data_IF_231360664052
#
_entry.id   IF_231360664052
#
_cell.length_a   1.000
_cell.length_b   1.000
_cell.length_c   1.000
_cell.angle_alpha   90.00
_cell.angle_beta   90.00
_cell.angle_gamma   90.00
#
_symmetry.space_group_name_H-M   'P 1'
#
loop_
_entity.id
_entity.type
_entity.pdbx_description
1 polymer ?
#
# COMPACT_ATOMS: atom_id res chain seq x y z
N UNK A 1 6.82 16.11 -8.25
CA UNK A 1 6.03 15.83 -7.18
C UNK A 1 4.70 15.36 -7.29
N UNK A 2 3.51 14.80 -7.57
CA UNK A 2 2.62 14.07 -7.50
C UNK A 2 1.71 15.04 -6.97
N UNK A 3 1.35 16.49 -7.51
CA UNK A 3 -0.48 16.49 -6.65
C UNK A 3 -1.55 15.77 -6.68
N UNK A 4 -2.68 16.16 -5.85
CA UNK A 4 -3.94 15.53 -5.85
C UNK A 4 -4.81 15.56 -7.21
N UNK A 5 -4.91 16.56 -7.90
CA UNK A 5 -5.07 16.57 -9.23
C UNK A 5 -4.80 15.66 -10.21
N UNK A 6 -3.17 15.68 -10.26
CA UNK A 6 -2.24 14.80 -11.21
C UNK A 6 -2.68 13.01 -10.58
N UNK A 7 -2.95 12.64 -9.60
CA UNK A 7 -3.04 11.62 -8.92
C UNK A 7 -4.72 11.00 -9.78
N UNK A 8 -5.27 12.21 -9.07
CA UNK A 8 -6.83 11.34 -9.93
C UNK A 8 -6.92 10.98 -11.69
N UNK A 9 -6.17 12.07 -12.58
CA UNK A 9 -5.67 11.80 -13.56
C UNK A 9 -4.81 10.40 -13.90
N UNK A 10 -3.93 10.05 -13.11
CA UNK A 10 -2.92 8.59 -12.80
C UNK A 10 -3.95 7.52 -12.85
N UNK A 11 -4.93 7.68 -12.12
CA UNK A 11 -5.94 6.75 -11.76
C UNK A 11 -6.61 6.36 -12.21
N UNK A 12 -7.41 7.59 -14.01
CA UNK A 12 -8.07 6.90 -14.73
C UNK A 12 -7.18 6.38 -15.57
N UNK A 13 -5.62 6.65 -16.24
CA UNK A 13 -4.76 6.59 -16.67
C UNK A 13 -4.59 4.59 -16.43
N UNK A 14 -4.27 4.57 -15.03
CA UNK A 14 -4.21 3.07 -14.71
C UNK A 14 -5.54 2.41 -15.17
N UNK A 15 -6.66 2.78 -14.92
CA UNK A 15 -8.33 1.85 -15.31
C UNK A 15 -8.20 2.06 -16.49
N UNK A 16 -7.95 2.62 -17.44
CA UNK A 16 -7.98 2.84 -18.79
C UNK A 16 -6.74 1.68 -19.44
N UNK A 17 -5.32 1.94 -19.16
CA UNK A 17 -4.44 0.78 -19.18
C UNK A 17 -4.92 -0.77 -18.77
N UNK A 18 -5.54 -1.08 -18.06
CA UNK A 18 -6.08 -2.65 -17.42
C UNK A 18 -7.32 -2.85 -18.17
N UNK A 19 -8.34 -1.48 -18.79
CA UNK A 19 -8.72 -2.15 -19.55
C UNK A 19 -8.54 -2.39 -20.90
N UNK A 20 -7.39 -1.75 -21.76
CA UNK A 20 -6.71 -1.80 -23.16
C UNK A 20 -6.15 -3.37 -22.64
N UNK A 21 -5.70 -4.16 -21.84
CA UNK A 21 -5.37 -5.37 -21.51
C UNK A 21 -6.68 -6.54 -21.45
N UNK A 22 -7.35 -6.24 -21.26
CA UNK A 22 -9.03 -6.55 -21.51
C UNK A 22 -9.28 -7.28 -20.21
N UNK A 23 -8.18 -6.69 -18.75
CA UNK A 23 -8.65 -6.74 -17.60
C UNK A 23 -10.01 -6.09 -16.91
N UNK A 24 -10.89 -7.25 -16.35
CA UNK A 24 -12.32 -6.80 -16.18
C UNK A 24 -12.18 -5.94 -14.40
N UNK A 25 -11.47 -4.60 -14.86
CA UNK A 25 -11.90 -4.07 -13.16
C UNK A 25 -12.82 -3.42 -13.21
N UNK A 26 -13.35 -2.78 -12.14
CA UNK A 26 -14.81 -2.77 -11.94
C UNK A 26 -15.23 -1.54 -12.55
N UNK A 27 -16.59 -1.41 -13.26
CA UNK A 27 -17.28 0.20 -13.64
C UNK A 27 -17.32 1.15 -12.83
N UNK A 28 -17.55 0.83 -11.59
CA UNK A 28 -17.90 2.09 -10.40
C UNK A 28 -16.48 2.09 -9.53
N UNK A 29 -15.44 2.49 -9.92
CA UNK A 29 -14.45 2.71 -8.89
C UNK A 29 -14.53 4.47 -8.90
N UNK A 30 -14.56 5.03 -8.04
CA UNK A 30 -14.50 6.29 -7.61
C UNK A 30 -13.48 7.16 -8.34
N UNK A 31 -13.95 8.29 -8.97
CA UNK A 31 -12.66 8.81 -9.72
C UNK A 31 -11.52 9.71 -8.67
N UNK A 32 -12.17 10.23 -7.70
CA UNK A 32 -11.38 11.01 -7.04
C UNK A 32 -10.52 9.60 -5.76
N UNK A 33 -8.89 10.14 -5.98
CA UNK A 33 -8.07 9.11 -4.97
C UNK A 33 -8.31 9.46 -3.68
N UNK A 34 -8.63 9.05 -2.66
CA UNK A 34 -8.02 9.29 -1.31
C UNK A 34 -6.77 9.10 -1.05
N UNK A 35 -6.19 10.51 -0.18
CA UNK A 35 -4.75 10.42 0.43
C UNK A 35 -5.25 10.67 1.92
N UNK A 36 -4.08 9.18 2.53
CA UNK A 36 -5.06 9.69 3.55
C UNK A 36 -3.05 9.28 4.36
N UNK A 37 -2.88 10.49 5.67
CA UNK A 37 -1.87 10.58 6.28
C UNK A 37 -1.29 10.08 7.42
N UNK A 38 -2.24 8.83 7.53
CA UNK A 38 -2.32 8.03 8.93
C UNK A 38 -1.43 6.29 8.59
N UNK A 39 -1.74 5.47 8.01
CA UNK A 39 -0.87 4.77 7.14
C UNK A 39 0.72 5.03 7.12
N UNK A 40 1.68 4.62 7.66
CA UNK A 40 2.97 4.13 8.49
C UNK A 40 4.03 3.38 7.11
N UNK A 41 2.95 2.18 6.78
CA UNK A 41 3.85 1.09 6.31
C UNK A 41 3.04 0.77 4.59
N UNK A 42 1.52 1.06 4.30
CA UNK A 42 1.01 0.26 3.33
C UNK A 42 1.42 1.48 2.62
N UNK A 43 1.11 1.36 1.06
CA UNK A 43 1.23 2.22 0.07
C UNK A 43 -0.18 3.04 -0.40
N UNK A 44 -1.15 1.69 -0.56
CA UNK A 44 -2.31 2.14 -0.57
C UNK A 44 -3.92 1.40 -0.34
N UNK A 45 -4.83 1.06 -0.41
CA UNK A 45 -6.15 0.40 -0.07
C UNK A 45 -7.00 0.82 -1.11
N UNK A 46 -7.39 -0.63 -1.43
CA UNK A 46 -8.83 -0.29 -2.41
C UNK A 46 -10.00 -1.10 -1.38
N UNK A 47 -10.76 -0.22 -0.98
CA UNK A 47 -11.88 -0.52 0.03
C UNK A 47 -13.30 -0.42 -0.62
N UNK A 48 -14.27 -1.37 -0.76
CA UNK A 48 -15.71 -1.47 -1.10
C UNK A 48 -16.68 -0.41 -0.30
N UNK A 49 -16.79 0.46 -0.85
CA UNK A 49 -18.56 1.32 -0.40
C UNK A 49 -19.61 0.79 -1.06
N UNK A 50 -20.73 1.52 -0.86
CA UNK A 50 -22.00 1.08 -1.09
C UNK A 50 -21.93 1.50 -2.95
N UNK A 51 -21.40 2.19 -3.32
CA UNK A 51 -21.37 2.99 -4.62
C UNK A 51 -20.41 2.11 -5.49
N UNK A 52 -19.61 1.55 -4.46
CA UNK A 52 -18.27 0.85 -5.69
C UNK A 52 -17.29 0.89 -5.34
N UNK A 53 -16.43 0.95 -5.70
CA UNK A 53 -14.38 1.07 -4.94
C UNK A 53 -13.75 2.62 -4.85
N UNK A 54 -13.60 2.52 -3.43
CA UNK A 54 -12.55 3.74 -3.26
C UNK A 54 -11.02 3.62 -3.13
N UNK A 55 -10.50 4.40 -3.90
CA UNK A 55 -8.71 3.76 -4.03
C UNK A 55 -8.14 5.13 -3.17
N UNK A 56 -7.77 4.45 -2.29
CA UNK A 56 -6.75 4.87 -1.02
C UNK A 56 -5.43 4.88 -1.38
N UNK A 57 -4.17 5.92 -1.20
CA UNK A 57 -2.75 6.09 -1.67
C UNK A 57 -2.93 6.39 0.05
N UNK A 58 -1.30 6.10 0.58
CA UNK A 58 -0.80 6.88 1.60
C UNK A 58 0.48 7.99 1.53
N UNK A 59 -0.11 9.17 2.09
CA UNK A 59 0.78 10.55 1.49
C UNK A 59 1.83 10.53 1.69
N UNK A 60 2.82 9.72 2.27
CA UNK A 60 4.14 9.90 2.48
C UNK A 60 4.76 9.13 1.40
N UNK A 61 3.62 8.54 0.43
CA UNK A 61 4.07 8.13 -1.15
C UNK A 61 4.46 9.65 -1.84
N UNK A 62 3.53 10.45 -2.15
CA UNK A 62 3.53 12.03 -2.43
C UNK A 62 4.35 12.76 -1.86
N UNK A 63 4.76 12.38 -0.80
CA UNK A 63 5.65 13.50 0.09
C UNK A 63 7.09 12.83 -0.30
N UNK A 64 7.56 11.86 -0.59
CA UNK A 64 9.07 11.06 -0.51
C UNK A 64 9.44 11.72 -2.04
N UNK A 65 10.38 12.34 -2.01
CA UNK A 65 11.40 13.01 -3.44
C UNK A 65 11.74 11.46 -4.34
N UNK A 66 12.12 10.99 -3.75
CA UNK A 66 12.38 9.53 -4.95
C UNK A 66 11.34 8.69 -5.74
N UNK A 67 9.65 8.81 -4.87
CA UNK A 67 8.99 8.44 -5.78
C UNK A 67 8.57 9.24 -7.40
N UNK A 68 8.66 8.52 -8.22
CA UNK A 68 8.20 8.85 -9.50
C UNK A 68 6.73 8.37 -9.42
N UNK A 69 6.29 9.08 -10.96
CA UNK A 69 4.83 8.79 -11.29
C UNK A 69 4.39 7.56 -11.68
N UNK A 70 5.54 6.63 -12.17
CA UNK A 70 5.23 5.12 -12.73
C UNK A 70 5.35 5.14 -11.39
N UNK A 71 5.99 4.97 -10.43
CA UNK A 71 6.10 4.01 -8.61
C UNK A 71 4.19 4.20 -8.62
N UNK A 72 3.88 5.50 -8.09
CA UNK A 72 2.50 5.69 -7.56
C UNK A 72 1.70 5.06 -8.65
N UNK A 73 1.94 4.75 -10.03
CA UNK A 73 1.03 4.23 -11.14
C UNK A 73 1.00 2.48 -10.53
N UNK A 74 2.03 2.44 -10.24
CA UNK A 74 2.28 1.10 -9.86
C UNK A 74 1.27 0.37 -8.48
N UNK A 75 1.49 1.27 -7.36
CA UNK A 75 0.75 1.48 -6.52
C UNK A 75 -0.87 1.69 -6.81
N UNK A 76 -1.12 2.53 -7.62
CA UNK A 76 -2.82 2.69 -7.99
C UNK A 76 -3.18 1.30 -8.89
N UNK A 77 -2.32 1.01 -9.72
CA UNK A 77 -2.90 -0.93 -10.62
C UNK A 77 -2.88 -1.87 -9.70
N UNK A 78 -2.05 -1.94 -8.52
CA UNK A 78 -2.37 -2.98 -7.46
C UNK A 78 -4.00 -2.69 -7.23
N UNK A 79 -3.89 -1.54 -6.48
CA UNK A 79 -5.58 -1.13 -5.70
C UNK A 79 -7.05 -1.60 -6.48
N UNK A 80 -5.99 -0.91 -7.89
CA UNK A 80 -7.16 -1.25 -9.08
C UNK A 80 -7.67 -2.52 -9.14
N UNK A 81 -6.20 -3.61 -9.51
CA UNK A 81 -6.86 -5.11 -9.40
C UNK A 81 -7.43 -5.91 -8.58
N UNK A 82 -7.66 -4.68 -7.03
CA UNK A 82 -8.43 -5.66 -6.43
C UNK A 82 -10.05 -4.92 -6.24
N UNK A 83 -10.11 -4.63 -7.46
CA UNK A 83 -11.89 -4.13 -7.76
C UNK A 83 -12.04 -5.48 -9.32
N UNK A 84 -11.51 -6.20 -9.09
CA UNK A 84 -11.97 -7.26 -10.09
C UNK A 84 -12.21 -8.22 -9.62
N UNK A 85 -13.47 -9.12 -9.94
CA UNK A 85 -14.49 -9.98 -9.59
C UNK A 85 -13.38 -10.84 -8.97
N UNK A 86 -13.27 -11.67 -8.30
CA UNK A 86 -12.30 -12.39 -7.45
C UNK A 86 -10.50 -12.43 -7.50
N UNK A 87 -10.39 -10.98 -6.81
CA UNK A 87 -9.08 -10.31 -7.09
C UNK A 87 -8.82 -9.60 -5.51
N UNK A 88 -10.10 -9.75 -4.44
CA UNK A 88 -10.16 -9.04 -3.22
C UNK A 88 -8.53 -9.29 -3.01
N UNK A 89 -8.00 -10.85 -2.82
CA UNK A 89 -6.96 -11.43 -2.15
C UNK A 89 -6.01 -11.60 -3.29
N UNK A 90 -4.77 -11.09 -2.88
CA UNK A 90 -3.27 -11.98 -4.02
C UNK A 90 -3.32 -12.92 -4.52
N UNK A 91 -4.22 -13.47 -4.98
CA UNK A 91 -4.56 -14.98 -5.45
C UNK A 91 -3.94 -15.07 -6.86
N UNK A 92 -3.93 -16.94 -7.53
CA UNK A 92 -3.66 -16.56 -8.76
C UNK A 92 -4.30 -15.44 -10.04
N UNK A 93 -5.10 -15.06 -9.82
CA UNK A 93 -5.89 -14.62 -10.73
C UNK A 93 -5.40 -12.84 -10.75
N UNK A 94 -5.63 -12.47 -9.61
CA UNK A 94 -4.93 -11.13 -9.36
C UNK A 94 -3.31 -11.25 -9.58
N UNK A 95 -2.70 -12.02 -9.18
CA UNK A 95 -1.31 -12.19 -9.80
C UNK A 95 -1.12 -12.64 -11.05
N UNK A 96 -1.90 -12.98 -11.56
CA UNK A 96 -2.04 -13.04 -13.42
C UNK A 96 -2.14 -11.68 -14.43
N UNK A 97 -3.11 -10.87 -13.32
CA UNK A 97 -3.44 -9.43 -13.50
C UNK A 97 -2.25 -8.44 -13.78
N UNK A 98 -1.86 -8.39 -12.22
CA UNK A 98 -0.20 -8.08 -12.29
C UNK A 98 0.68 -7.87 -13.30
N UNK A 99 1.01 -9.45 -13.77
CA UNK A 99 2.33 -9.81 -14.37
C UNK A 99 1.53 -9.09 -15.85
N UNK A 100 0.35 -9.22 -16.31
CA UNK A 100 0.29 -8.95 -17.67
C UNK A 100 0.33 -7.07 -17.69
N UNK A 101 0.24 -6.73 -16.51
CA UNK A 101 0.18 -5.16 -16.29
C UNK A 101 1.63 -4.48 -16.52
N UNK A 102 2.26 -5.71 -15.42
CA UNK A 102 4.16 -5.16 -15.58
C UNK A 102 4.52 -5.64 -16.57
N UNK A 103 4.28 -6.82 -17.34
CA UNK A 103 4.84 -6.62 -19.08
C UNK A 103 4.41 -5.72 -19.84
N UNK A 104 3.11 -5.29 -19.72
CA UNK A 104 2.60 -4.31 -20.40
C UNK A 104 3.47 -3.00 -20.42
N UNK A 105 3.57 -2.85 -19.34
CA UNK A 105 3.34 -1.33 -18.91
C UNK A 105 4.70 -0.65 -18.15
N UNK A 106 5.76 -1.79 -17.66
CA UNK A 106 6.60 -1.86 -16.58
C UNK A 106 7.07 -1.82 -15.52
N UNK A 107 5.68 -1.96 -15.14
CA UNK A 107 5.22 -1.59 -13.67
C UNK A 107 6.18 -2.76 -12.37
N UNK A 108 5.98 -2.04 -11.39
CA UNK A 108 6.43 -3.66 -10.60
C UNK A 108 5.44 -4.05 -9.78
N UNK A 109 4.49 -4.32 -9.84
CA UNK A 109 3.27 -4.91 -9.15
C UNK A 109 3.70 -6.27 -8.32
N UNK A 110 3.68 -5.97 -7.27
CA UNK A 110 4.06 -7.68 -6.58
C UNK A 110 2.83 -7.32 -5.18
N UNK A 111 2.56 -8.30 -4.79
CA UNK A 111 2.06 -8.64 -3.06
C UNK A 111 2.24 -7.44 -1.96
N UNK A 112 3.56 -7.16 -1.70
CA UNK A 112 4.23 -6.66 -1.21
C UNK A 112 5.68 -5.86 -1.88
N UNK A 113 5.57 -4.51 -1.80
CA UNK A 113 7.19 -4.25 -2.39
C UNK A 113 7.76 -3.39 -1.18
N UNK A 114 9.04 -3.53 -0.74
CA UNK A 114 9.69 -3.06 0.03
C UNK A 114 9.66 -1.04 0.11
N UNK A 115 10.08 -0.38 0.50
CA UNK A 115 10.23 0.90 0.67
C UNK A 115 11.66 1.53 -0.29
N UNK A 116 12.58 0.25 -0.54
CA UNK A 116 14.15 0.40 -1.05
C UNK A 116 13.36 0.45 -2.66
N UNK A 117 12.28 -0.18 -2.99
CA UNK A 117 12.21 -0.79 -4.25
C UNK A 117 11.16 -0.17 -4.65
N UNK A 118 10.11 0.83 -3.90
CA UNK A 118 9.42 2.45 -3.96
C UNK A 118 10.29 3.63 -3.67
N UNK A 119 11.52 3.54 -3.92
CA UNK A 119 12.48 4.58 -3.98
C UNK A 119 12.68 5.14 -2.92
N UNK A 120 12.34 4.91 -1.53
CA UNK A 120 12.11 5.42 -0.02
C UNK A 120 13.82 5.06 0.51
N UNK A 121 14.02 4.50 0.14
CA UNK A 121 15.29 4.00 1.06
C UNK A 121 15.45 4.93 1.94
N UNK A 122 15.76 3.84 3.23
CA UNK A 122 16.17 4.67 4.63
C UNK A 122 14.94 5.01 5.03
N UNK A 123 13.76 4.86 4.45
CA UNK A 123 12.17 4.87 5.10
C UNK A 123 12.03 3.53 6.75
N UNK A 124 12.49 2.84 6.09
CA UNK A 124 12.57 1.97 7.42
C UNK A 124 13.11 2.35 8.77
N UNK A 125 14.36 2.62 8.27
CA UNK A 125 15.21 2.97 9.38
C UNK A 125 14.61 4.28 10.12
N UNK A 126 13.83 5.24 9.15
CA UNK A 126 13.28 6.56 10.24
C UNK A 126 11.95 5.92 10.66
N UNK A 127 11.70 4.74 10.40
CA UNK A 127 10.14 4.01 11.13
C UNK A 127 10.96 3.77 12.31
N UNK A 128 11.79 2.71 12.30
CA UNK A 128 12.31 1.81 13.05
C UNK A 128 13.14 3.01 14.33
N UNK A 129 13.15 3.63 14.33
CA UNK A 129 13.76 4.85 15.20
C UNK A 129 12.61 5.71 15.44
N UNK A 130 11.64 6.02 14.92
CA UNK A 130 10.76 6.16 15.60
C UNK A 130 9.83 5.42 16.69
N UNK A 131 10.39 3.94 16.67
CA UNK A 131 9.58 3.38 17.43
C UNK A 131 9.82 3.19 19.09
N UNK A 132 9.23 4.29 19.48
CA UNK A 132 9.01 4.69 21.36
C UNK A 132 9.01 3.05 22.09
N UNK A 133 9.85 2.80 22.52
CA UNK A 133 9.90 1.58 23.02
C UNK A 133 9.30 2.35 24.98
N UNK A 134 8.14 1.71 24.94
CA UNK A 134 7.12 2.23 26.23
C UNK A 134 7.75 1.37 27.89
N UNK A 135 7.66 0.42 27.52
CA UNK A 135 7.50 -0.65 28.35
C UNK A 135 8.55 -2.14 27.66
N UNK A 136 9.08 -2.37 29.24
CA UNK A 136 10.50 -3.70 28.90
C UNK A 136 9.52 -4.63 29.99
N UNK A 137 9.53 -5.57 29.38
CA UNK A 137 9.21 -6.94 30.22
C UNK A 137 10.20 -7.61 30.30
N UNK A 138 10.75 -7.83 31.87
CA UNK A 138 11.67 -8.71 32.21
C UNK A 138 11.51 -9.92 32.66
N UNK A 139 12.53 -11.22 31.96
CA UNK A 139 11.77 -12.54 32.63
C UNK A 139 12.60 -12.53 34.31
N UNK A 140 11.46 -12.85 34.78
CA UNK A 140 12.18 -13.10 36.34
C UNK A 140 13.22 -14.01 36.26
N UNK A 141 13.05 -15.46 35.78
CA UNK A 141 13.90 -16.43 35.83
C UNK A 141 15.28 -16.05 34.93
N UNK A 142 15.09 -15.30 33.59
CA UNK A 142 16.74 -15.75 33.05
C UNK A 142 17.10 -14.26 32.90
N UNK A 143 16.52 -13.47 33.45
CA UNK A 143 16.81 -12.33 33.26
C UNK A 143 16.79 -11.32 32.11
N UNK A 144 16.11 -11.78 30.79
CA UNK A 144 16.02 -11.75 29.46
C UNK A 144 14.54 -10.33 28.97
N UNK A 145 14.96 -9.47 28.43
CA UNK A 145 14.33 -8.02 28.44
C UNK A 145 13.63 -8.17 26.91
N UNK A 146 12.42 -7.86 26.97
CA UNK A 146 11.66 -8.10 25.65
C UNK A 146 10.76 -6.54 25.74
N UNK A 147 11.12 -5.84 24.66
CA UNK A 147 11.00 -4.48 24.36
C UNK A 147 9.79 -4.30 24.17
N UNK A 148 8.55 -3.69 24.34
CA UNK A 148 6.84 -3.27 23.80
C UNK A 148 6.73 -1.89 23.70
N UNK A 149 5.72 -1.96 22.81
CA UNK A 149 5.42 -0.46 22.58
C UNK A 149 3.90 -0.43 23.15
N UNK A 150 3.61 -0.92 23.37
CA UNK A 150 2.26 -1.27 23.72
C UNK A 150 1.76 -2.21 25.46
N UNK A 151 1.05 -1.73 26.06
CA UNK A 151 0.51 -2.38 27.19
C UNK A 151 -0.59 -3.91 26.76
N UNK A 152 -0.07 -4.93 27.04
CA UNK A 152 -0.85 -5.94 26.99
C UNK A 152 -1.43 -6.60 27.93
N UNK A 153 -2.57 -7.62 27.29
CA UNK A 153 -3.11 -8.21 28.65
C UNK A 153 -2.35 -9.04 29.44
N UNK A 154 -1.16 -9.81 28.67
CA UNK A 154 -0.11 -10.62 29.37
C UNK A 154 1.01 -9.46 30.34
N UNK A 155 1.07 -8.29 30.33
CA UNK A 155 1.36 -7.20 31.16
C UNK A 155 0.65 -7.27 32.32
N UNK A 156 -0.59 -7.37 31.88
CA UNK A 156 -1.45 -7.16 33.21
C UNK A 156 -1.52 -8.47 34.34
N UNK A 157 -1.05 -9.61 33.73
CA UNK A 157 -0.92 -10.97 34.87
C UNK A 157 0.77 -11.29 35.44
N UNK A 158 1.46 -10.54 35.20
CA UNK A 158 2.73 -10.18 35.86
C UNK A 158 2.69 -8.99 36.87
#
# INVERSE_FOLDING_TARGET
MVNKERLDILLQEVIQEARALKIPVSSTIEKNVIVNGRPKKRFGCCRKSRNGFEIEVSRFLLDEAGCSEKIVKGVLAHEVLHTCRDCYEHGMLWKSYAGQMNKAYGYQIKRVNSFAEMGMAGREEKLAESRHIRYIIQCKKCGRQYPRQRFTCVMQKI
#
